data_IF_133363888383
#
_entry.id   IF_133363888383
#
_cell.length_a   1.000
_cell.length_b   1.000
_cell.length_c   1.000
_cell.angle_alpha   90.00
_cell.angle_beta   90.00
_cell.angle_gamma   90.00
#
_symmetry.space_group_name_H-M   'P 1'
#
loop_
_entity.id
_entity.type
_entity.pdbx_description
1 polymer ?
#
# COMPACT_ATOMS: atom_id res chain seq x y z
N UNK A 1 19.43 -20.62 -17.26
CA UNK A 1 18.25 -19.77 -16.67
C UNK A 1 18.61 -19.81 -14.99
N UNK A 2 19.16 -18.46 -14.44
CA UNK A 2 19.81 -17.95 -12.89
C UNK A 2 18.46 -17.71 -12.71
N UNK A 3 17.34 -18.77 -11.69
CA UNK A 3 16.45 -18.21 -11.18
C UNK A 3 16.90 -16.91 -10.11
N UNK A 4 16.45 -15.55 -10.23
CA UNK A 4 15.84 -14.82 -10.24
C UNK A 4 15.18 -14.57 -8.64
N UNK A 5 16.47 -14.91 -7.60
CA UNK A 5 16.19 -14.68 -6.00
C UNK A 5 15.17 -13.61 -5.47
N UNK A 6 14.08 -13.24 -5.59
CA UNK A 6 13.32 -12.08 -4.94
C UNK A 6 14.11 -11.79 -3.70
N UNK A 7 13.94 -10.57 -3.07
CA UNK A 7 14.23 -10.16 -1.42
C UNK A 7 12.90 -10.73 -0.62
N UNK A 8 13.59 -11.06 0.39
CA UNK A 8 12.49 -11.42 0.98
C UNK A 8 11.17 -10.42 1.85
N UNK A 9 12.34 -8.74 1.58
CA UNK A 9 11.13 -7.77 1.92
C UNK A 9 10.46 -7.42 0.86
N UNK A 10 10.55 -7.94 -0.41
CA UNK A 10 9.62 -7.76 -1.47
C UNK A 10 8.44 -8.62 -1.81
N UNK A 11 8.69 -9.54 -1.14
CA UNK A 11 7.95 -10.79 -0.42
C UNK A 11 6.66 -10.41 0.19
N UNK A 12 7.58 -10.14 1.63
CA UNK A 12 6.56 -9.73 2.75
C UNK A 12 5.83 -8.30 2.44
N UNK A 13 6.16 -7.28 1.23
CA UNK A 13 5.66 -6.29 0.76
C UNK A 13 4.63 -6.49 0.10
N UNK A 14 4.45 -7.90 -0.90
CA UNK A 14 3.25 -8.44 -1.65
C UNK A 14 2.26 -8.88 -0.53
N UNK A 15 2.96 -9.31 0.18
CA UNK A 15 1.94 -10.42 1.10
C UNK A 15 1.22 -9.15 1.64
N UNK A 16 1.95 -8.18 2.34
CA UNK A 16 1.35 -7.08 2.82
C UNK A 16 0.20 -5.85 1.77
N UNK A 17 0.58 -6.15 0.87
CA UNK A 17 -0.57 -5.15 -0.22
C UNK A 17 -1.50 -6.12 -0.42
N UNK A 18 -1.46 -7.62 -0.31
CA UNK A 18 -2.65 -8.63 -0.71
C UNK A 18 -3.86 -8.26 0.54
N UNK A 19 -3.05 -8.65 1.54
CA UNK A 19 -3.99 -8.35 2.89
C UNK A 19 -4.91 -6.67 3.11
N UNK A 20 -4.17 -5.85 2.21
CA UNK A 20 -4.42 -4.70 2.46
C UNK A 20 -5.83 -5.03 1.30
N UNK A 21 -5.58 -5.65 0.11
CA UNK A 21 -6.85 -5.75 -0.95
C UNK A 21 -7.79 -6.72 -0.29
N UNK A 22 -7.60 -7.62 0.51
CA UNK A 22 -8.41 -8.68 0.65
C UNK A 22 -9.55 -8.23 1.76
N UNK A 23 -9.22 -7.30 2.93
CA UNK A 23 -10.00 -6.74 3.84
C UNK A 23 -9.79 -5.41 4.30
N UNK A 24 -11.15 -4.39 3.77
CA UNK A 24 -10.97 -3.01 4.21
C UNK A 24 -11.63 -2.64 6.03
N UNK A 25 -10.57 -3.24 6.90
CA UNK A 25 -11.25 -3.00 8.03
C UNK A 25 -9.96 -2.32 8.98
N UNK A 26 -10.76 -1.66 9.97
CA UNK A 26 -9.57 -0.97 11.15
C UNK A 26 -8.71 -1.67 11.63
N UNK A 27 -9.42 -3.19 12.44
CA UNK A 27 -8.44 -4.20 12.86
C UNK A 27 -7.14 -3.98 11.62
N UNK A 28 -7.63 -4.33 10.27
CA UNK A 28 -6.33 -4.72 9.47
C UNK A 28 -5.19 -3.31 8.98
N UNK A 29 -6.12 -2.42 9.44
CA UNK A 29 -4.59 -1.24 9.28
C UNK A 29 -3.85 -1.06 10.36
N UNK A 30 -4.83 -1.74 12.02
CA UNK A 30 -3.49 -2.05 12.60
C UNK A 30 -2.45 -2.66 12.22
N UNK A 31 -2.86 -4.09 11.71
CA UNK A 31 -1.96 -5.38 11.25
C UNK A 31 -1.02 -4.95 10.04
N UNK A 32 -1.78 -4.20 9.77
CA UNK A 32 -0.94 -3.46 8.35
C UNK A 32 0.88 -2.77 9.12
N UNK A 33 0.18 -2.15 9.97
CA UNK A 33 0.84 -0.79 10.53
C UNK A 33 2.10 -2.05 11.33
N UNK A 34 1.71 -2.89 12.14
CA UNK A 34 2.88 -3.75 12.72
C UNK A 34 3.97 -3.65 11.31
N UNK A 35 3.26 -4.60 10.56
CA UNK A 35 4.24 -5.03 9.24
C UNK A 35 4.75 -3.90 8.88
N UNK A 36 4.45 -2.35 8.54
CA UNK A 36 5.27 -1.24 8.04
C UNK A 36 6.27 -1.25 9.41
N UNK A 37 6.16 -1.46 10.40
CA UNK A 37 7.38 -1.06 11.18
C UNK A 37 8.31 -1.88 11.44
N UNK A 38 8.18 -3.81 10.90
CA UNK A 38 9.14 -4.75 10.61
C UNK A 38 10.16 -3.74 9.32
N UNK A 39 9.38 -3.46 8.00
CA UNK A 39 10.24 -3.68 6.88
C UNK A 39 10.85 -1.69 7.42
N UNK A 40 10.02 -1.04 8.08
CA UNK A 40 10.99 -0.02 8.46
C UNK A 40 12.29 -0.02 9.66
N UNK A 41 12.56 -0.88 10.51
CA UNK A 41 13.34 -1.18 11.52
C UNK A 41 14.16 -2.06 10.35
N UNK A 42 13.68 -2.72 9.37
CA UNK A 42 14.91 -3.44 9.01
C UNK A 42 15.45 -2.68 7.42
N UNK A 43 15.40 -1.26 8.02
CA UNK A 43 15.78 -0.44 7.13
C UNK A 43 15.71 -0.27 5.16
N UNK A 44 14.41 -0.43 5.56
CA UNK A 44 13.87 -0.21 4.26
C UNK A 44 13.26 1.13 4.07
N UNK A 45 13.84 2.01 3.12
CA UNK A 45 13.44 3.54 3.02
C UNK A 45 11.59 3.57 2.82
N UNK A 46 11.03 4.72 3.56
CA UNK A 46 9.34 4.68 3.14
C UNK A 46 9.20 4.97 2.49
N UNK A 47 9.78 5.33 1.11
CA UNK A 47 9.71 5.65 -0.55
C UNK A 47 9.66 4.70 -1.38
N UNK A 48 10.36 3.32 -0.86
CA UNK A 48 10.83 2.69 -1.53
C UNK A 48 8.96 1.43 -1.00
N UNK A 49 8.79 1.06 0.28
CA UNK A 49 8.13 0.77 0.95
C UNK A 49 6.40 1.26 -0.29
N UNK A 50 6.68 2.79 0.21
CA UNK A 50 5.09 3.64 -0.86
C UNK A 50 5.09 2.99 -2.12
N UNK A 51 6.29 3.33 -3.16
CA UNK A 51 5.74 2.58 -4.58
C UNK A 51 5.67 1.21 -4.41
N UNK A 52 6.28 0.19 -3.93
CA UNK A 52 6.49 -1.13 -3.67
C UNK A 52 4.96 -1.72 -3.41
N UNK A 53 4.16 -0.82 -2.53
CA UNK A 53 2.91 -0.96 -2.16
C UNK A 53 1.83 -0.68 -3.40
N UNK A 54 1.92 0.52 -3.73
CA UNK A 54 1.72 1.09 -4.83
C UNK A 54 1.37 0.63 -5.89
N UNK A 55 2.06 -0.31 -6.40
CA UNK A 55 2.46 -0.94 -7.60
C UNK A 55 1.86 -2.22 -7.21
N UNK A 56 1.91 -3.17 -6.49
CA UNK A 56 1.51 -4.33 -5.57
C UNK A 56 -0.19 -4.27 -5.71
N UNK A 57 -0.70 -2.78 -5.57
CA UNK A 57 -2.23 -2.21 -4.93
C UNK A 57 -2.76 -2.18 -6.47
N UNK A 58 -2.21 -1.50 -7.22
CA UNK A 58 -2.44 -0.90 -8.40
C UNK A 58 -2.80 -3.18 -9.51
N UNK A 59 -2.20 -4.27 -9.25
CA UNK A 59 -2.51 -4.88 -10.03
C UNK A 59 -3.90 -5.51 -9.52
N UNK A 60 -4.27 -5.00 -8.49
CA UNK A 60 -5.58 -5.67 -8.24
C UNK A 60 -7.08 -4.83 -8.77
N UNK A 61 -6.67 -3.77 -9.49
CA UNK A 61 -7.33 -2.28 -9.94
C UNK A 61 -7.86 -2.06 -11.50
N UNK A 62 -9.07 -2.23 -11.56
CA UNK A 62 -9.58 -1.70 -13.12
C UNK A 62 -8.98 -0.05 -13.20
N UNK A 63 -9.23 0.24 -14.89
CA UNK A 63 -7.98 1.40 -15.21
C UNK A 63 -9.01 2.67 -14.61
N UNK A 64 -10.43 2.24 -14.26
CA UNK A 64 -10.61 3.53 -13.23
C UNK A 64 -9.61 3.68 -11.55
N UNK A 65 -10.01 2.48 -11.32
CA UNK A 65 -9.67 2.79 -10.09
C UNK A 65 -7.76 3.19 -10.18
N UNK A 66 -7.38 2.81 -10.88
CA UNK A 66 -5.96 2.91 -11.25
C UNK A 66 -5.69 4.46 -11.35
N UNK A 67 -6.36 5.02 -12.39
CA UNK A 67 -6.27 6.76 -11.88
C UNK A 67 -6.64 7.65 -10.46
N UNK A 68 -7.74 6.70 -10.56
CA UNK A 68 -7.79 7.47 -9.12
C UNK A 68 -7.00 7.08 -7.27
N UNK A 69 -6.90 6.19 -7.84
CA UNK A 69 -5.65 5.70 -6.86
C UNK A 69 -4.38 6.36 -7.22
N UNK A 70 -3.92 6.57 -8.03
CA UNK A 70 -2.33 6.96 -9.22
C UNK A 70 -2.54 8.36 -8.56
N UNK A 71 -3.38 9.08 -8.83
CA UNK A 71 -3.43 10.51 -8.47
C UNK A 71 -3.87 10.67 -6.94
N UNK A 72 -4.24 9.97 -5.86
CA UNK A 72 -4.23 10.16 -4.66
C UNK A 72 -3.22 9.52 -4.08
N UNK A 73 -1.93 8.83 -4.95
CA UNK A 73 -0.54 8.66 -4.45
C UNK A 73 0.30 9.80 -4.47
N UNK A 74 0.32 10.44 -5.58
CA UNK A 74 0.83 11.14 -6.25
C UNK A 74 0.85 12.25 -4.99
N UNK A 75 -0.28 12.86 -4.33
CA UNK A 75 -0.51 13.32 -3.33
C UNK A 75 -0.22 13.38 -1.98
N UNK A 76 0.05 12.25 -1.68
CA UNK A 76 0.91 11.69 -0.34
C UNK A 76 2.36 10.72 -0.77
N UNK A 77 2.72 10.80 -1.80
CA UNK A 77 4.23 10.76 -1.82
C UNK A 77 5.03 12.19 -1.82
N UNK A 78 4.60 12.59 -2.05
CA UNK A 78 4.17 14.66 -2.03
C UNK A 78 4.69 14.33 -0.49
N UNK A 79 3.73 15.02 0.73
CA UNK A 79 4.15 14.81 1.79
C UNK A 79 4.84 13.77 2.74
N UNK A 80 4.80 12.68 2.21
CA UNK A 80 5.87 11.55 2.81
C UNK A 80 7.03 12.16 2.45
N UNK A 81 7.38 12.52 1.96
CA UNK A 81 8.76 13.45 1.51
C UNK A 81 9.14 14.50 2.11
N UNK A 82 8.07 15.01 2.53
CA UNK A 82 8.23 16.74 3.40
C UNK A 82 8.04 15.91 4.94
N UNK A 83 7.69 15.26 5.14
CA UNK A 83 7.53 15.12 6.78
C UNK A 83 8.23 14.11 7.52
N UNK A 84 8.26 14.30 8.89
CA UNK A 84 9.53 13.62 9.74
C UNK A 84 8.63 12.03 10.05
N UNK A 85 7.38 12.22 10.15
CA UNK A 85 6.85 10.41 9.87
C UNK A 85 6.16 9.69 9.32
N UNK A 86 7.25 8.99 8.90
CA UNK A 86 7.04 8.27 7.62
C UNK A 86 5.63 7.24 7.91
N UNK A 87 5.76 6.54 9.25
CA UNK A 87 4.50 5.76 9.50
C UNK A 87 3.23 6.47 9.17
N UNK A 88 3.15 7.50 9.65
CA UNK A 88 1.68 7.78 9.74
C UNK A 88 1.47 8.33 8.34
N UNK A 89 2.05 8.83 7.23
CA UNK A 89 1.81 9.17 5.99
C UNK A 89 1.62 7.97 4.88
N UNK A 90 2.42 6.76 5.11
CA UNK A 90 2.26 5.30 4.90
C UNK A 90 0.44 4.93 5.35
N UNK A 91 0.77 5.18 6.61
CA UNK A 91 -0.73 4.59 6.98
C UNK A 91 -1.92 5.67 6.23
N UNK A 92 -1.88 6.59 6.05
CA UNK A 92 -2.85 7.46 6.01
C UNK A 92 -3.20 7.34 4.34
N UNK A 93 -2.11 7.05 3.65
CA UNK A 93 -2.34 6.34 2.17
C UNK A 93 -3.32 5.01 2.33
N UNK A 94 -3.08 4.08 3.16
CA UNK A 94 -3.21 2.91 3.00
C UNK A 94 -4.72 3.16 3.25
N UNK A 95 -4.98 3.81 4.55
CA UNK A 95 -6.49 3.77 4.77
C UNK A 95 -7.36 4.66 3.44
N UNK A 96 -7.02 5.44 3.03
CA UNK A 96 -7.33 6.17 1.90
C UNK A 96 -7.36 5.41 0.69
N UNK A 97 -6.83 4.10 0.35
CA UNK A 97 -6.97 3.10 -0.43
C UNK A 97 -8.41 2.71 -0.16
N UNK A 98 -8.15 1.82 0.98
CA UNK A 98 -8.89 0.84 1.36
C UNK A 98 -10.59 1.61 1.51
N UNK A 99 -10.34 3.01 1.80
CA UNK A 99 -11.93 3.64 1.52
C UNK A 99 -12.65 3.90 0.08
N UNK A 100 -11.51 4.01 -0.61
CA UNK A 100 -12.00 4.01 -2.37
C UNK A 100 -11.29 2.82 -2.88
N UNK A 101 -11.19 1.78 -2.13
CA UNK A 101 -11.35 0.31 -3.12
C UNK A 101 -12.56 -0.24 -2.70
N UNK A 102 -12.71 -0.17 -1.28
CA UNK A 102 -14.29 -0.69 -0.68
C UNK A 102 -15.48 -0.58 -1.60
N UNK A 103 -15.43 1.62 -1.35
CA UNK A 103 -16.64 1.93 -2.39
C UNK A 103 -16.85 1.43 -3.69
N UNK A 104 -15.60 1.44 -4.45
CA UNK A 104 -15.58 1.00 -5.81
C UNK A 104 -16.06 -1.05 -6.11
N UNK A 105 -15.74 -1.82 -4.72
CA UNK A 105 -16.22 -3.01 -4.98
C UNK A 105 -17.97 -2.84 -4.32
N UNK A 106 -18.28 -2.49 -3.26
CA UNK A 106 -19.44 -2.10 -2.98
C UNK A 106 -20.51 -1.41 -3.84
N UNK A 107 -19.76 -0.84 -4.91
CA UNK A 107 -20.38 0.04 -5.71
C UNK A 107 -20.91 -0.83 -7.31
N UNK A 108 -20.14 -2.05 -7.77
CA UNK A 108 -20.21 -2.71 -8.48
C UNK A 108 -21.15 -3.83 -8.38
N UNK A 109 -21.47 -3.60 -7.36
CA UNK A 109 -22.48 -5.14 -6.97
C UNK A 109 -23.87 -4.27 -7.17
N UNK A 110 -24.11 -3.67 -7.39
CA UNK A 110 -25.59 -2.99 -8.40
C UNK A 110 -25.42 -2.80 -9.27
#
# INVERSE_FOLDING_TARGET
DQQIIEPDWEIYLRDTARMISEQQTPQRIFEVRERLYELIAHCIPAEIIFKGLLEELLTNCDDVLKIQITQTAAEYEHRLRQGSKEIFHLEAFIAKFMCIYKQHIDGDSH
#
